data_IF_629733553169
#
_entry.id   IF_629733553169
#
_cell.length_a   1.000
_cell.length_b   1.000
_cell.length_c   1.000
_cell.angle_alpha   90.00
_cell.angle_beta   90.00
_cell.angle_gamma   90.00
#
_symmetry.space_group_name_H-M   'P 1'
#
loop_
_entity.id
_entity.type
_entity.pdbx_description
1 polymer ?
#
# COMPACT_ATOMS: atom_id res chain seq x y z
N UNK A 1 -37.66 -20.49 -0.23
CA UNK A 1 -37.72 -19.37 1.10
C UNK A 1 -39.04 -18.82 0.37
N UNK A 2 -40.13 -19.08 0.87
CA UNK A 2 -40.91 -18.79 -0.01
C UNK A 2 -41.49 -17.17 -0.55
N UNK A 3 -41.25 -16.72 -1.28
CA UNK A 3 -41.66 -14.98 -2.49
C UNK A 3 -43.11 -15.32 -1.86
N UNK A 4 -43.85 -14.39 -0.97
CA UNK A 4 -45.01 -14.13 -0.72
C UNK A 4 -45.53 -13.39 -2.01
N UNK A 5 -46.10 -14.45 -2.80
CA UNK A 5 -46.83 -14.00 -3.73
C UNK A 5 -47.48 -12.66 -3.68
N UNK A 6 -47.43 -11.67 -4.29
CA UNK A 6 -48.67 -10.47 -4.12
C UNK A 6 -49.84 -11.16 -4.77
N UNK A 7 -51.58 -11.32 -4.46
CA UNK A 7 -52.59 -11.99 -4.56
C UNK A 7 -53.31 -10.88 -5.43
N UNK A 8 -52.92 -10.02 -6.63
CA UNK A 8 -53.97 -9.42 -7.47
C UNK A 8 -55.14 -9.29 -6.92
N UNK A 9 -55.48 -11.03 -7.40
CA UNK A 9 -57.75 -10.75 -7.57
C UNK A 9 -58.02 -10.81 -5.86
N UNK A 10 -57.55 -11.86 -5.02
CA UNK A 10 -57.64 -11.30 -3.24
C UNK A 10 -57.75 -9.59 -2.79
N UNK A 11 -56.87 -8.82 -3.86
CA UNK A 11 -56.44 -7.63 -3.82
C UNK A 11 -57.66 -6.79 -4.28
N UNK A 12 -58.29 -7.14 -5.30
CA UNK A 12 -59.01 -6.24 -5.96
C UNK A 12 -60.53 -6.95 -5.35
N UNK A 13 -60.60 -8.23 -5.17
CA UNK A 13 -61.83 -8.39 -4.36
C UNK A 13 -62.04 -7.27 -2.94
N UNK A 14 -61.38 -7.40 -2.23
CA UNK A 14 -61.08 -7.00 -1.23
C UNK A 14 -61.34 -5.29 -1.50
N UNK A 15 -60.94 -4.68 -2.31
CA UNK A 15 -60.98 -2.88 -2.66
C UNK A 15 -62.42 -3.16 -3.21
N UNK A 16 -63.23 -4.24 -3.77
CA UNK A 16 -64.48 -3.76 -4.45
C UNK A 16 -65.35 -4.34 -3.02
N UNK A 17 -65.24 -5.10 -2.79
CA UNK A 17 -66.39 -5.61 -1.48
C UNK A 17 -65.87 -4.88 0.16
N UNK A 18 -64.98 -4.22 0.38
CA UNK A 18 -64.51 -3.54 1.90
C UNK A 18 -64.42 -2.71 1.87
N UNK A 19 -64.12 -1.37 0.30
CA UNK A 19 -63.62 -0.69 0.11
C UNK A 19 -64.89 0.16 -1.14
N UNK A 20 -65.65 -0.82 -1.36
CA UNK A 20 -66.74 -0.22 -2.17
C UNK A 20 -66.63 0.52 -3.64
N UNK A 21 -65.30 0.15 -4.27
CA UNK A 21 -65.00 0.75 -5.48
C UNK A 21 -65.33 -0.02 -6.18
N UNK A 22 -65.81 0.45 -7.47
CA UNK A 22 -66.60 0.07 -9.01
C UNK A 22 -65.41 -1.37 -8.98
N UNK A 23 -65.82 -2.29 -9.78
CA UNK A 23 -65.13 -3.37 -10.13
C UNK A 23 -63.45 -2.80 -11.33
N UNK A 24 -64.11 -1.88 -12.10
CA UNK A 24 -62.70 -1.21 -13.09
C UNK A 24 -62.03 -0.65 -12.31
N UNK A 25 -62.43 0.59 -11.30
CA UNK A 25 -61.65 1.04 -9.97
C UNK A 25 -60.64 -0.27 -9.25
N UNK A 26 -61.06 -1.23 -9.00
CA UNK A 26 -60.55 -1.76 -7.85
C UNK A 26 -59.29 -2.82 -8.92
N UNK A 27 -59.76 -3.30 -9.94
CA UNK A 27 -58.58 -3.96 -11.39
C UNK A 27 -57.71 -2.96 -11.53
N UNK A 28 -57.95 -2.02 -11.71
CA UNK A 28 -57.24 -1.16 -12.16
C UNK A 28 -56.17 -0.22 -11.14
N UNK A 29 -56.61 -0.54 -10.20
CA UNK A 29 -55.61 -0.52 -8.25
C UNK A 29 -55.01 -1.43 -8.54
N UNK A 30 -55.15 -3.05 -8.23
CA UNK A 30 -54.56 -3.40 -7.90
C UNK A 30 -53.60 -4.15 -9.57
N UNK A 31 -54.05 -4.06 -10.22
CA UNK A 31 -53.11 -4.44 -11.48
C UNK A 31 -51.56 -2.93 -11.48
N UNK A 32 -52.17 -1.61 -11.07
CA UNK A 32 -51.39 -0.65 -11.18
C UNK A 32 -50.16 -1.13 -9.62
N UNK A 33 -50.55 -1.71 -8.96
CA UNK A 33 -49.62 -1.88 -7.50
C UNK A 33 -48.60 -3.27 -7.91
N UNK A 34 -49.43 -4.41 -8.67
CA UNK A 34 -48.83 -5.18 -9.54
C UNK A 34 -47.66 -4.56 -10.10
N UNK A 35 -47.88 -4.25 -11.42
CA UNK A 35 -46.88 -3.42 -11.81
C UNK A 35 -45.35 -2.85 -10.90
N UNK A 36 -46.06 -2.16 -9.89
CA UNK A 36 -44.95 -1.57 -8.87
C UNK A 36 -44.01 -2.65 -8.07
N UNK A 37 -44.92 -3.76 -8.18
CA UNK A 37 -44.19 -5.04 -7.18
C UNK A 37 -43.03 -5.63 -8.07
N UNK A 38 -43.23 -6.00 -9.16
CA UNK A 38 -42.77 -6.48 -10.31
C UNK A 38 -41.52 -5.73 -11.16
N UNK A 39 -41.64 -4.31 -10.71
CA UNK A 39 -40.32 -3.74 -11.11
C UNK A 39 -39.47 -2.83 -10.32
N UNK A 40 -40.07 -2.29 -9.05
CA UNK A 40 -39.36 -1.93 -8.34
C UNK A 40 -38.97 -2.45 -6.81
N UNK A 41 -39.09 -3.60 -6.61
CA UNK A 41 -38.15 -4.27 -5.24
C UNK A 41 -36.99 -5.03 -5.60
N UNK A 42 -35.60 -4.67 -4.85
CA UNK A 42 -35.14 -5.65 -5.11
C UNK A 42 -35.18 -6.98 -4.57
N UNK A 43 -34.79 -7.75 -5.20
CA UNK A 43 -35.30 -9.47 -4.38
C UNK A 43 -33.82 -9.70 -3.91
N UNK A 44 -34.27 -11.00 -3.87
CA UNK A 44 -33.31 -12.37 -2.99
C UNK A 44 -31.82 -12.70 -3.83
N UNK A 45 -32.10 -12.34 -5.43
CA UNK A 45 -31.17 -12.21 -6.47
C UNK A 45 -30.28 -10.87 -6.40
N UNK A 46 -30.62 -9.61 -5.93
CA UNK A 46 -29.94 -8.35 -5.90
C UNK A 46 -29.42 -8.61 -4.46
N UNK A 47 -29.77 -9.24 -3.29
CA UNK A 47 -28.89 -9.51 -2.01
C UNK A 47 -27.69 -10.44 -2.47
N UNK A 48 -28.42 -12.10 -3.63
CA UNK A 48 -27.51 -12.79 -3.71
C UNK A 48 -25.89 -12.00 -4.32
N UNK A 49 -26.46 -11.47 -5.35
CA UNK A 49 -24.95 -10.45 -6.42
C UNK A 49 -23.89 -9.58 -5.39
N UNK A 50 -24.95 -8.17 -4.30
CA UNK A 50 -23.93 -7.95 -3.53
C UNK A 50 -23.10 -8.78 -2.68
N UNK A 51 -24.08 -9.94 -2.16
CA UNK A 51 -22.98 -10.91 -1.54
C UNK A 51 -21.77 -11.62 -1.93
N UNK A 52 -22.47 -11.49 -3.28
CA UNK A 52 -21.00 -12.01 -4.20
C UNK A 52 -19.84 -11.00 -4.58
N UNK A 53 -20.66 -9.90 -4.39
CA UNK A 53 -19.38 -8.55 -4.42
C UNK A 53 -18.69 -8.89 -3.45
N UNK A 54 -19.41 -9.08 -2.33
CA UNK A 54 -18.59 -8.25 -1.14
C UNK A 54 -17.59 -9.28 -0.69
N UNK A 55 -17.95 -10.75 -1.15
CA UNK A 55 -17.07 -11.96 -0.95
C UNK A 55 -15.76 -11.86 -1.94
N UNK A 56 -16.27 -11.23 -3.27
CA UNK A 56 -15.18 -11.07 -4.02
C UNK A 56 -14.58 -10.02 -3.52
N UNK A 57 -14.87 -8.19 -3.23
CA UNK A 57 -13.93 -7.60 -2.82
C UNK A 57 -13.12 -7.88 -1.17
N UNK A 58 -13.74 -8.53 -0.47
CA UNK A 58 -12.75 -9.78 0.78
C UNK A 58 -12.29 -10.32 0.17
N UNK A 59 -11.90 -11.26 -0.85
CA UNK A 59 -10.78 -12.24 -1.13
C UNK A 59 -9.66 -11.17 -1.58
N UNK A 60 -10.47 -10.18 -2.66
CA UNK A 60 -9.27 -9.28 -3.11
C UNK A 60 -8.65 -8.61 -1.93
N UNK A 61 -8.90 -8.08 -1.44
CA UNK A 61 -8.85 -7.04 0.07
C UNK A 61 -7.31 -8.19 0.51
N UNK A 62 -7.37 -9.81 0.60
CA UNK A 62 -6.70 -9.75 1.65
C UNK A 62 -5.61 -10.03 0.92
N UNK A 63 -5.92 -10.45 -0.47
CA UNK A 63 -4.55 -10.80 -1.31
C UNK A 63 -3.59 -9.53 -1.21
N UNK A 64 -3.93 -8.37 -1.37
CA UNK A 64 -3.52 -6.82 -1.42
C UNK A 64 -2.62 -6.83 -0.21
N UNK A 65 -3.28 -7.17 0.95
CA UNK A 65 -2.84 -7.05 2.22
C UNK A 65 -1.31 -7.81 2.44
N UNK A 66 -1.49 -9.17 1.80
CA UNK A 66 -0.52 -10.43 1.66
C UNK A 66 0.87 -9.47 1.14
N UNK A 67 -0.07 -9.17 0.05
CA UNK A 67 1.13 -8.39 -1.16
C UNK A 67 1.91 -7.16 -0.39
N UNK A 68 1.19 -6.45 -0.27
CA UNK A 68 1.88 -5.28 1.00
C UNK A 68 2.77 -5.74 1.77
N UNK A 69 2.61 -6.45 2.42
CA UNK A 69 3.38 -7.91 3.76
C UNK A 69 4.62 -8.11 2.82
N UNK A 70 4.38 -8.45 1.71
CA UNK A 70 5.82 -8.90 1.48
C UNK A 70 6.80 -7.53 0.58
N UNK A 71 5.91 -6.70 0.49
CA UNK A 71 6.24 -5.85 -0.07
C UNK A 71 7.66 -4.82 0.98
N UNK A 72 6.95 -5.16 1.85
CA UNK A 72 7.42 -4.32 3.28
C UNK A 72 8.85 -5.49 3.91
N UNK A 73 8.48 -6.78 3.45
CA UNK A 73 9.49 -7.30 4.11
C UNK A 73 10.57 -7.34 3.36
N UNK A 74 10.43 -7.43 1.49
CA UNK A 74 11.64 -6.91 0.76
C UNK A 74 12.12 -5.96 0.88
N UNK A 75 11.36 -4.68 1.39
CA UNK A 75 11.77 -3.60 1.61
C UNK A 75 12.82 -3.56 2.99
N UNK A 76 12.81 -4.19 3.92
CA UNK A 76 13.06 -4.18 5.24
C UNK A 76 14.59 -4.65 4.70
N UNK A 77 14.35 -6.05 3.77
CA UNK A 77 15.68 -6.37 3.76
C UNK A 77 16.91 -6.15 2.66
N UNK A 78 16.18 -5.19 1.98
CA UNK A 78 17.24 -4.38 1.33
C UNK A 78 18.05 -3.09 1.90
N UNK A 79 16.73 -2.52 2.45
CA UNK A 79 17.10 -1.44 3.61
C UNK A 79 18.41 -1.93 4.71
N UNK A 80 18.43 -3.27 5.03
CA UNK A 80 19.20 -3.68 5.97
C UNK A 80 20.18 -3.69 5.54
N UNK A 81 20.35 -4.77 3.84
CA UNK A 81 21.63 -4.77 3.67
C UNK A 81 22.33 -3.66 2.50
N UNK A 82 21.66 -2.10 2.41
CA UNK A 82 22.16 -1.03 2.00
C UNK A 82 22.66 -0.68 2.97
N UNK A 83 22.41 -0.84 4.06
CA UNK A 83 23.00 -0.21 5.46
C UNK A 83 24.21 -0.51 6.01
N UNK A 84 24.31 -1.93 5.97
CA UNK A 84 25.04 -3.15 6.31
C UNK A 84 26.33 -2.69 4.91
N UNK A 85 25.79 -2.87 3.84
CA UNK A 85 26.85 -2.09 2.96
C UNK A 85 27.75 -0.62 2.96
N UNK A 86 26.68 -0.23 3.23
CA UNK A 86 27.43 1.29 3.93
C UNK A 86 28.27 1.37 5.33
N UNK A 87 28.06 0.71 5.74
CA UNK A 87 29.00 0.44 7.20
C UNK A 87 30.32 -0.22 6.64
N UNK A 88 30.47 -1.01 6.04
CA UNK A 88 31.06 -1.39 5.21
C UNK A 88 32.20 -0.70 4.41
N UNK A 89 31.62 -0.15 3.60
CA UNK A 89 32.36 0.90 2.96
C UNK A 89 32.71 1.87 3.79
N UNK A 90 31.75 2.68 4.79
CA UNK A 90 32.51 3.58 5.46
C UNK A 90 33.54 3.51 5.81
N UNK A 91 33.72 2.06 6.76
CA UNK A 91 35.05 1.55 7.32
C UNK A 91 36.17 0.89 6.53
N UNK A 92 36.19 1.00 4.97
CA UNK A 92 37.17 0.86 4.49
C UNK A 92 37.53 1.85 4.17
N UNK A 93 36.88 3.22 3.20
CA UNK A 93 37.02 4.70 3.00
C UNK A 93 38.14 5.07 4.57
N UNK A 94 37.72 4.96 5.66
CA UNK A 94 38.70 5.30 6.89
C UNK A 94 39.69 4.64 6.89
N UNK A 95 39.93 3.88 6.60
CA UNK A 95 41.23 2.69 6.85
C UNK A 95 42.16 2.99 5.07
N UNK A 96 41.57 3.40 4.56
CA UNK A 96 42.23 3.94 3.27
C UNK A 96 42.71 5.81 3.57
N UNK A 97 41.72 6.41 4.22
CA UNK A 97 42.20 7.27 5.03
C UNK A 97 43.41 6.79 5.81
N UNK A 98 43.12 6.40 6.85
CA UNK A 98 44.39 6.38 7.93
C UNK A 98 45.86 6.08 7.20
N UNK A 99 45.89 4.99 5.99
CA UNK A 99 46.75 4.96 5.38
C UNK A 99 47.52 5.80 4.76
N UNK A 100 46.68 6.76 4.60
CA UNK A 100 47.17 7.37 2.69
C UNK A 100 47.72 8.81 4.22
N UNK A 101 47.16 9.38 5.25
CA UNK A 101 47.84 9.60 6.21
C UNK A 101 49.08 9.50 6.88
N UNK A 102 49.35 8.22 6.59
CA UNK A 102 50.54 7.46 6.98
C UNK A 102 51.54 7.71 6.10
N UNK A 103 51.22 7.75 4.73
CA UNK A 103 52.36 7.73 3.70
C UNK A 103 52.15 9.36 3.59
N UNK A 104 51.53 10.24 3.71
CA UNK A 104 51.71 11.42 3.82
C UNK A 104 53.07 11.80 4.99
N UNK A 105 52.53 11.17 6.25
CA UNK A 105 53.69 11.62 7.29
C UNK A 105 54.98 11.10 6.83
N UNK A 106 55.14 10.36 6.35
CA UNK A 106 56.40 9.46 6.12
C UNK A 106 57.58 10.69 5.04
N UNK A 107 56.37 11.11 3.80
CA UNK A 107 57.01 11.73 2.96
C UNK A 107 56.84 13.23 3.74
N UNK A 108 56.95 13.96 4.68
CA UNK A 108 56.78 14.69 5.14
C UNK A 108 58.07 15.01 6.53
N UNK A 109 58.17 13.62 7.32
CA UNK A 109 59.02 13.22 8.20
C UNK A 109 60.63 13.18 7.22
N UNK A 110 60.87 12.55 6.17
CA UNK A 110 61.71 12.24 5.46
C UNK A 110 62.23 14.10 5.04
N UNK A 111 61.42 14.70 4.41
CA UNK A 111 61.06 15.71 3.85
C UNK A 111 61.82 16.78 5.04
N UNK A 112 61.21 17.10 6.41
CA UNK A 112 61.58 17.46 7.47
C UNK A 112 63.05 17.37 7.74
N UNK A 113 63.07 15.99 7.78
CA UNK A 113 64.64 15.47 8.12
C UNK A 113 66.09 15.89 7.26
N UNK A 114 65.94 15.87 6.10
CA UNK A 114 66.68 16.27 4.95
C UNK A 114 66.85 17.93 5.03
N UNK A 115 65.82 18.49 4.94
CA UNK A 115 65.77 20.12 5.39
C UNK A 115 66.86 20.59 6.62
N UNK A 116 66.71 19.70 7.80
CA UNK A 116 67.52 20.01 8.96
C UNK A 116 68.66 20.02 8.56
N UNK A 117 69.16 18.32 7.91
CA UNK A 117 70.56 18.25 7.58
C UNK A 117 71.06 19.21 6.80
N UNK A 118 70.42 20.03 5.71
CA UNK A 118 70.34 20.70 5.04
C UNK A 118 70.93 22.02 6.01
N UNK A 119 70.08 22.57 6.38
CA UNK A 119 70.30 24.18 7.74
C UNK A 119 71.71 23.62 8.41
N UNK A 120 71.56 22.92 8.60
CA UNK A 120 73.23 22.80 9.84
C UNK A 120 74.08 22.43 8.78
N UNK A 121 74.50 22.27 7.69
CA UNK A 121 75.60 22.08 6.79
C UNK A 121 75.83 23.50 6.19
N UNK A 122 74.74 24.30 5.55
CA UNK A 122 74.65 25.57 5.12
C UNK A 122 74.87 26.71 6.95
N UNK A 123 74.68 26.06 7.87
CA UNK A 123 75.20 26.97 8.80
C UNK A 123 76.99 26.85 9.37
N UNK A 124 77.11 25.18 9.19
CA UNK A 124 78.84 25.48 9.16
C UNK A 124 79.13 25.68 8.22
N UNK A 125 78.89 25.96 7.13
CA UNK A 125 79.88 26.69 5.80
C UNK A 125 80.32 27.70 6.39
N UNK A 126 79.04 28.71 7.00
CA UNK A 126 78.94 29.88 7.14
C UNK A 126 79.96 30.61 8.09
N UNK A 127 80.33 29.46 9.49
CA UNK A 127 81.10 29.64 10.34
C UNK A 127 82.32 29.64 10.05
N UNK A 128 82.96 29.13 8.91
CA UNK A 128 84.70 29.11 8.54
C UNK A 128 84.87 29.93 7.21
#
# INVERSE_FOLDING_TARGET
MNAIAFDTLKFARNLHEKAHLTPEQAEGMADAMSEVFASGIPTKTDIADVRHDIEAFRVTTQADIVAVRHDIDALRFSTKADIDALRLATRVDIATAKSDIIKWMFGMIGFQTVAILGAVVALVRSLH
#
